data_IF_376283377710
#
_entry.id   IF_376283377710
#
_cell.length_a   1.000
_cell.length_b   1.000
_cell.length_c   1.000
_cell.angle_alpha   90.00
_cell.angle_beta   90.00
_cell.angle_gamma   90.00
#
_symmetry.space_group_name_H-M   'P 1'
#
loop_
_entity.id
_entity.type
_entity.pdbx_description
1 polymer ?
#
# COMPACT_ATOMS: atom_id res chain seq x y z
N UNK A 1 -16.06 26.64 -27.45
CA UNK A 1 -15.38 25.65 -26.37
C UNK A 1 -14.83 25.71 -25.91
N UNK A 2 -14.40 26.61 -24.78
CA UNK A 2 -13.34 26.54 -23.95
C UNK A 2 -13.42 25.48 -23.44
N UNK A 3 -12.06 24.70 -23.39
CA UNK A 3 -11.91 23.67 -22.47
C UNK A 3 -11.40 24.87 -20.99
N UNK A 4 -12.48 24.56 -20.11
CA UNK A 4 -12.66 25.35 -19.12
C UNK A 4 -11.55 25.07 -18.27
N UNK A 5 -11.27 26.19 -17.82
CA UNK A 5 -10.13 26.09 -16.86
C UNK A 5 -10.01 25.68 -15.93
N UNK A 6 -11.32 24.83 -14.96
CA UNK A 6 -11.85 24.40 -14.17
C UNK A 6 -11.20 22.84 -14.13
N UNK A 7 -11.75 22.10 -15.51
CA UNK A 7 -11.32 21.01 -15.60
C UNK A 7 -9.49 20.82 -15.60
N UNK A 8 -8.89 21.90 -15.91
CA UNK A 8 -7.06 21.81 -15.63
C UNK A 8 -6.80 21.97 -14.42
N UNK A 9 -7.66 22.68 -13.74
CA UNK A 9 -7.19 22.75 -12.28
C UNK A 9 -7.50 21.74 -11.38
N UNK A 10 -8.55 20.68 -11.91
CA UNK A 10 -8.72 19.82 -11.17
C UNK A 10 -7.80 18.20 -11.34
N UNK A 11 -7.55 18.47 -12.83
CA UNK A 11 -6.36 17.36 -13.27
C UNK A 11 -4.69 17.59 -12.49
N UNK A 12 -4.76 18.66 -12.31
CA UNK A 12 -3.63 19.38 -11.37
C UNK A 12 -3.51 18.85 -10.07
N UNK A 13 -4.49 19.09 -9.39
CA UNK A 13 -4.63 18.55 -8.18
C UNK A 13 -4.83 17.38 -8.43
N UNK A 14 -5.15 16.19 -8.62
CA UNK A 14 -4.99 14.97 -8.97
C UNK A 14 -3.39 14.49 -8.83
N UNK A 15 -2.23 15.27 -9.74
CA UNK A 15 -1.06 15.28 -9.62
C UNK A 15 0.21 15.29 -8.25
N UNK A 16 -0.58 15.87 -7.32
CA UNK A 16 0.52 16.36 -6.61
C UNK A 16 -0.14 15.36 -5.00
N UNK A 17 -0.75 14.64 -5.13
CA UNK A 17 -1.26 13.79 -4.15
C UNK A 17 0.09 13.06 -3.90
N UNK A 18 1.17 12.64 -2.64
CA UNK A 18 2.25 12.05 -2.45
C UNK A 18 2.00 10.67 -2.65
N UNK A 19 3.01 10.44 -3.91
CA UNK A 19 2.93 8.82 -3.61
C UNK A 19 3.34 7.75 -2.63
N UNK A 20 2.01 7.01 -2.49
CA UNK A 20 1.93 5.72 -1.22
C UNK A 20 2.99 5.26 -1.24
N UNK A 21 3.33 4.65 -0.35
CA UNK A 21 4.71 3.45 -0.16
C UNK A 21 3.88 2.33 -0.94
N UNK A 22 2.72 2.14 -0.79
CA UNK A 22 2.40 1.03 -1.42
C UNK A 22 2.02 1.49 -3.26
N UNK A 23 1.93 2.26 -3.66
CA UNK A 23 1.93 3.09 -5.01
C UNK A 23 3.41 2.34 -5.50
N UNK A 24 4.87 2.52 -4.87
CA UNK A 24 6.02 2.90 -5.06
C UNK A 24 6.15 1.51 -5.25
N UNK A 25 5.84 0.43 -4.23
CA UNK A 25 6.07 -0.64 -4.49
C UNK A 25 5.27 -1.64 -5.52
N UNK A 26 4.14 -1.08 -6.17
CA UNK A 26 3.80 -2.00 -7.21
C UNK A 26 4.44 -1.36 -8.42
N UNK A 27 4.49 -0.35 -8.17
CA UNK A 27 5.57 0.03 -9.57
C UNK A 27 7.03 -0.50 -9.57
N UNK A 28 7.50 -0.95 -8.47
CA UNK A 28 8.71 -1.44 -8.35
C UNK A 28 8.21 -2.91 -8.62
N UNK A 29 7.42 -3.58 -8.66
CA UNK A 29 7.17 -5.20 -8.55
C UNK A 29 6.68 -5.33 -10.43
N UNK A 30 6.28 -4.34 -10.48
CA UNK A 30 5.63 -3.94 -12.13
C UNK A 30 7.14 -4.09 -13.22
N UNK A 31 8.24 -2.96 -12.57
CA UNK A 31 9.43 -2.67 -13.21
C UNK A 31 10.25 -4.13 -13.32
N UNK A 32 10.05 -5.22 -12.18
CA UNK A 32 11.02 -6.03 -11.71
C UNK A 32 10.14 -7.43 -12.94
N UNK A 33 9.04 -6.97 -12.80
CA UNK A 33 8.52 -8.42 -13.31
C UNK A 33 8.42 -8.38 -14.99
N UNK A 34 8.66 -7.11 -15.68
CA UNK A 34 9.07 -6.61 -16.94
C UNK A 34 10.43 -6.82 -17.22
N UNK A 35 11.38 -6.44 -16.52
CA UNK A 35 12.86 -6.06 -16.65
C UNK A 35 13.47 -7.88 -16.78
N UNK A 36 14.72 -7.82 -17.55
CA UNK A 36 15.01 -9.22 -18.18
C UNK A 36 16.45 -9.36 -16.85
N UNK A 37 16.52 -8.22 -16.35
CA UNK A 37 17.47 -8.44 -15.34
C UNK A 37 17.09 -8.36 -13.96
N UNK A 38 17.52 -8.45 -12.89
CA UNK A 38 17.33 -8.49 -11.28
C UNK A 38 17.34 -6.96 -11.18
N UNK A 39 16.36 -5.92 -10.83
CA UNK A 39 17.03 -4.66 -10.85
C UNK A 39 17.39 -4.41 -8.90
N UNK A 40 17.47 -3.42 -9.19
CA UNK A 40 18.36 -2.26 -7.48
C UNK A 40 16.85 -2.97 -6.16
N UNK A 41 17.47 -3.55 -5.45
CA UNK A 41 16.93 -4.03 -4.34
C UNK A 41 16.06 -2.70 -3.68
N UNK A 42 14.78 -2.59 -3.73
CA UNK A 42 13.92 -1.54 -2.52
C UNK A 42 13.99 -1.41 -1.16
N UNK A 43 14.96 -1.93 -0.60
CA UNK A 43 15.06 -2.26 1.23
C UNK A 43 14.40 -1.62 2.00
N UNK A 44 14.70 -0.05 1.73
CA UNK A 44 14.29 0.98 2.87
C UNK A 44 12.53 1.04 2.73
N UNK A 45 12.07 0.70 1.69
CA UNK A 45 10.42 0.68 1.14
C UNK A 45 9.93 -0.39 1.91
N UNK A 46 10.45 -1.60 1.70
CA UNK A 46 10.17 -2.72 2.15
C UNK A 46 9.90 -2.73 3.90
N UNK A 47 11.37 -2.34 4.34
CA UNK A 47 11.31 -1.86 5.50
C UNK A 47 10.36 -1.22 6.15
N UNK A 48 10.12 -0.16 5.70
CA UNK A 48 9.36 0.70 5.85
C UNK A 48 7.69 0.18 6.08
N UNK A 49 7.18 -0.84 4.93
CA UNK A 49 5.88 -1.00 4.81
C UNK A 49 5.84 -2.44 5.85
N UNK A 50 6.98 -3.23 6.20
CA UNK A 50 6.85 -4.24 7.47
C UNK A 50 6.95 -3.24 8.24
N UNK A 51 7.40 -2.81 8.90
CA UNK A 51 7.14 -1.67 10.18
C UNK A 51 5.87 -0.75 10.39
N UNK A 52 5.16 -0.61 9.24
CA UNK A 52 4.18 -0.12 9.24
C UNK A 52 2.91 -1.23 9.63
N UNK A 53 3.03 -2.42 8.28
CA UNK A 53 1.90 -3.78 9.22
C UNK A 53 2.67 -4.44 10.05
N UNK A 54 3.61 -4.10 11.18
CA UNK A 54 3.89 -4.67 12.48
C UNK A 54 2.53 -3.78 13.16
N UNK A 55 2.80 -2.29 13.07
CA UNK A 55 2.46 -1.54 13.93
C UNK A 55 0.74 -1.24 14.00
N UNK A 56 0.29 -1.80 12.65
CA UNK A 56 -0.91 -1.90 12.29
C UNK A 56 -1.35 -3.33 12.97
N UNK A 57 -0.99 -4.32 12.71
CA UNK A 57 -1.25 -5.59 13.68
C UNK A 57 -1.41 -5.62 14.96
N UNK A 58 -0.31 -4.98 15.76
CA UNK A 58 -0.72 -4.33 17.29
C UNK A 58 -1.65 -4.02 17.42
N UNK A 59 -2.01 -2.31 17.24
CA UNK A 59 -3.23 -1.72 17.00
C UNK A 59 -4.51 -2.67 16.73
N UNK A 60 -4.77 -3.61 15.85
CA UNK A 60 -5.71 -3.87 15.17
C UNK A 60 -6.14 -5.20 16.55
N UNK A 61 -4.96 -5.83 16.72
CA UNK A 61 -5.36 -6.40 18.07
C UNK A 61 -5.54 -5.91 19.34
N UNK A 62 -5.03 -4.73 19.28
CA UNK A 62 -5.50 -4.48 20.62
C UNK A 62 -7.11 -3.91 20.63
N UNK A 63 -7.33 -3.16 19.51
CA UNK A 63 -8.83 -2.61 19.81
C UNK A 63 -9.71 -3.88 19.10
N UNK A 64 -9.44 -5.12 18.89
CA UNK A 64 -10.40 -6.15 18.63
C UNK A 64 -10.82 -7.04 20.26
N UNK A 65 -9.65 -6.84 20.74
CA UNK A 65 -10.04 -7.18 22.21
C UNK A 65 -10.92 -5.94 23.02
N UNK A 66 -11.15 -4.99 23.26
CA UNK A 66 -11.51 -4.19 23.88
C UNK A 66 -13.12 -4.29 23.76
N UNK A 67 -13.63 -4.38 25.14
CA UNK A 67 -14.85 -4.97 24.98
C UNK A 67 -16.26 -3.71 24.91
N UNK A 68 -15.44 -2.10 24.53
CA UNK A 68 -16.21 -1.12 24.21
C UNK A 68 -16.04 -0.84 22.96
N UNK A 69 -15.22 -1.82 22.05
CA UNK A 69 -15.47 -1.89 20.96
C UNK A 69 -16.89 -1.67 20.03
N UNK A 70 -17.78 -0.92 19.29
CA UNK A 70 -19.03 -0.96 18.53
C UNK A 70 -18.70 -1.65 17.65
N UNK A 71 -20.07 -1.84 16.86
CA UNK A 71 -20.27 -3.14 16.12
C UNK A 71 -19.46 -1.92 14.62
N UNK A 72 -19.95 -1.21 14.57
CA UNK A 72 -19.42 0.08 13.52
C UNK A 72 -17.65 0.07 13.65
N UNK A 73 -17.35 0.34 14.64
CA UNK A 73 -15.68 0.29 14.66
C UNK A 73 -14.94 -1.57 14.22
N UNK A 74 -15.85 -2.43 14.52
CA UNK A 74 -15.58 -3.93 14.08
C UNK A 74 -16.19 -3.90 12.75
N UNK A 75 -16.52 -3.67 12.07
CA UNK A 75 -17.00 -3.07 10.85
C UNK A 75 -15.58 -2.69 9.90
N UNK A 76 -15.31 -1.38 10.36
CA UNK A 76 -13.78 -0.77 9.88
C UNK A 76 -12.67 -1.40 10.33
N UNK A 77 -13.11 -2.27 11.15
CA UNK A 77 -11.04 -3.02 11.93
C UNK A 77 -11.16 -4.21 10.38
N UNK A 78 -12.48 -5.05 10.43
CA UNK A 78 -12.67 -6.08 9.18
C UNK A 78 -11.81 -5.34 7.72
N UNK A 79 -12.34 -4.17 7.55
CA UNK A 79 -11.43 -3.40 6.19
C UNK A 79 -10.01 -3.23 6.40
N UNK A 80 -9.76 -2.65 7.51
CA UNK A 80 -7.98 -2.50 7.87
C UNK A 80 -7.43 -3.82 7.63
N UNK A 81 -7.92 -5.01 8.10
CA UNK A 81 -7.34 -6.22 8.21
C UNK A 81 -7.58 -6.63 6.64
N UNK A 82 -8.46 -6.54 5.93
CA UNK A 82 -8.60 -6.78 4.33
C UNK A 82 -7.39 -6.26 4.03
N UNK A 83 -7.11 -4.98 4.17
CA UNK A 83 -6.41 -4.26 3.28
C UNK A 83 -4.68 -4.80 4.20
N UNK A 84 -4.59 -4.74 5.33
CA UNK A 84 -3.17 -5.34 5.56
C UNK A 84 -2.73 -6.69 4.56
N UNK A 85 -3.53 -7.32 4.70
CA UNK A 85 -3.75 -9.12 3.67
C UNK A 85 -3.35 -8.30 2.11
N UNK A 86 -3.99 -7.52 1.56
CA UNK A 86 -3.73 -7.01 0.27
C UNK A 86 -2.21 -6.45 0.29
N UNK A 87 -1.59 -6.04 1.60
CA UNK A 87 -0.18 -5.48 1.35
C UNK A 87 0.58 -6.33 1.52
N UNK A 88 0.16 -7.49 2.60
CA UNK A 88 1.34 -8.55 2.67
C UNK A 88 1.61 -9.48 1.64
N UNK A 89 0.53 -9.37 0.72
CA UNK A 89 0.21 -10.29 -0.69
C UNK A 89 1.12 -9.55 -1.45
N UNK A 90 0.74 -7.88 -1.64
CA UNK A 90 2.18 -7.09 -2.66
C UNK A 90 3.53 -7.26 -1.86
N UNK A 91 4.44 -7.53 -1.26
CA UNK A 91 5.22 -7.72 -0.39
C UNK A 91 6.08 -8.92 -0.70
N UNK A 92 4.83 -10.51 -0.48
CA UNK A 92 5.15 -11.75 -0.81
C UNK A 92 5.71 -11.87 -2.36
N UNK A 93 4.60 -10.71 -3.45
CA UNK A 93 4.81 -11.35 -4.66
C UNK A 93 6.22 -10.50 -5.47
N UNK A 94 6.50 -9.44 -4.65
CA UNK A 94 7.16 -8.63 -5.14
C UNK A 94 8.78 -9.29 -4.52
N UNK A 95 8.82 -10.21 -3.39
CA UNK A 95 9.95 -11.23 -3.27
C UNK A 95 10.26 -12.23 -4.09
N UNK A 96 8.70 -12.71 -4.25
CA UNK A 96 9.14 -13.88 -4.92
C UNK A 96 9.37 -13.77 -6.61
N UNK A 97 8.79 -12.43 -7.69
CA UNK A 97 9.56 -12.47 -8.69
C UNK A 97 11.08 -11.90 -8.74
N UNK A 98 11.50 -11.67 -7.44
CA UNK A 98 12.61 -11.26 -7.62
C UNK A 98 13.56 -12.68 -7.31
N UNK A 99 13.45 -13.09 -6.17
CA UNK A 99 13.57 -15.03 -6.40
C UNK A 99 13.66 -15.68 -7.72
N UNK A 100 12.77 -15.62 -8.42
CA UNK A 100 12.84 -16.37 -9.66
C UNK A 100 13.67 -15.87 -10.81
N UNK A 101 14.41 -14.34 -10.67
CA UNK A 101 15.82 -14.21 -11.57
C UNK A 101 16.85 -14.80 -11.06
#
# INVERSE_FOLDING_TARGET
MDIDDDQAQEIQLAIDIPETPIARLIRAWTDERHAPDLLVFQGDLLDGLLQRLHEQAVMVTHLQTDPNTTEEEHLRLTLVMTDMERVKFMVRSYVRVRLHK
#
